data_IF_053012807541
#
_entry.id   IF_053012807541
#
_cell.length_a   1.000
_cell.length_b   1.000
_cell.length_c   1.000
_cell.angle_alpha   90.00
_cell.angle_beta   90.00
_cell.angle_gamma   90.00
#
_symmetry.space_group_name_H-M   'P 1'
#
loop_
_entity.id
_entity.type
_entity.pdbx_description
1 polymer ?
#
# COMPACT_ATOMS: atom_id res chain seq x y z
N UNK A 1 16.27 14.73 -0.15
CA UNK A 1 15.84 14.84 0.75
C UNK A 1 15.19 13.18 1.38
N UNK A 2 14.53 12.68 0.16
CA UNK A 2 13.44 11.64 0.75
C UNK A 2 14.27 9.84 0.27
N UNK A 3 15.33 10.35 -0.26
CA UNK A 3 15.96 8.97 -0.87
C UNK A 3 16.94 7.83 0.02
N UNK A 4 16.87 8.14 1.00
CA UNK A 4 17.92 7.26 2.03
C UNK A 4 16.87 6.13 2.54
N UNK A 5 15.73 6.75 2.58
CA UNK A 5 14.96 6.06 3.51
C UNK A 5 13.48 5.06 3.09
N UNK A 6 13.77 5.83 1.53
CA UNK A 6 12.11 4.43 0.74
C UNK A 6 12.99 3.26 0.45
N UNK A 7 14.02 2.46 0.81
CA UNK A 7 14.48 1.16 0.77
C UNK A 7 14.34 0.59 2.00
N UNK A 8 14.52 1.22 3.09
CA UNK A 8 13.83 0.44 4.31
C UNK A 8 12.74 0.28 4.52
N UNK A 9 11.59 1.87 4.37
CA UNK A 9 10.19 1.75 3.97
C UNK A 9 10.17 0.43 3.18
N UNK A 10 10.37 0.15 1.66
CA UNK A 10 10.10 -0.61 1.04
C UNK A 10 9.83 -1.98 1.68
N UNK A 11 11.33 -1.97 2.22
CA UNK A 11 11.75 -3.43 3.11
C UNK A 11 10.47 -3.83 4.08
N UNK A 12 9.67 -2.98 4.52
CA UNK A 12 9.04 -2.88 5.81
C UNK A 12 7.68 -3.12 5.24
N UNK A 13 7.43 -2.61 4.21
CA UNK A 13 5.89 -2.27 3.78
C UNK A 13 5.44 -4.30 3.50
N UNK A 14 5.64 -4.96 2.77
CA UNK A 14 5.53 -6.23 3.10
C UNK A 14 4.93 -6.69 4.56
N UNK A 15 6.42 -7.54 5.29
CA UNK A 15 5.78 -7.68 6.69
C UNK A 15 5.02 -7.00 7.53
N UNK A 16 4.70 -5.93 7.37
CA UNK A 16 4.09 -4.60 8.29
C UNK A 16 2.19 -4.89 7.50
N UNK A 17 2.17 -5.25 6.45
CA UNK A 17 0.92 -5.19 5.33
C UNK A 17 0.38 -6.83 5.82
N UNK A 18 0.99 -7.83 5.69
CA UNK A 18 0.36 -9.07 6.37
C UNK A 18 0.55 -9.28 7.96
N UNK A 19 1.05 -8.44 9.02
CA UNK A 19 0.82 -7.84 10.08
C UNK A 19 -1.08 -7.19 9.82
N UNK A 20 -0.83 -5.99 9.32
CA UNK A 20 -2.29 -5.77 9.06
C UNK A 20 -3.62 -6.63 8.79
N UNK A 21 -3.13 -7.29 7.94
CA UNK A 21 -4.26 -8.53 7.43
C UNK A 21 -4.71 -9.39 8.83
N UNK A 22 -3.48 -10.05 9.17
CA UNK A 22 -3.71 -10.93 10.66
C UNK A 22 -4.50 -10.30 11.73
N UNK A 23 -3.91 -8.74 11.67
CA UNK A 23 -4.45 -8.30 12.79
C UNK A 23 -6.29 -8.17 11.92
N UNK A 24 -6.13 -7.52 10.99
CA UNK A 24 -7.82 -7.64 10.54
C UNK A 24 -8.56 -8.94 10.94
N UNK A 25 -8.15 -9.81 10.35
CA UNK A 25 -8.79 -11.07 10.40
C UNK A 25 -9.18 -11.76 11.72
N UNK A 26 -8.08 -11.66 12.78
CA UNK A 26 -8.25 -11.83 14.15
C UNK A 26 -10.10 -10.92 14.36
N UNK A 27 -10.11 -9.56 14.51
CA UNK A 27 -10.78 -8.80 14.98
C UNK A 27 -11.81 -8.84 13.99
N UNK A 28 -12.03 -9.52 13.03
CA UNK A 28 -13.20 -9.90 12.03
C UNK A 28 -13.98 -11.05 12.61
N UNK A 29 -13.14 -11.93 12.92
CA UNK A 29 -14.05 -13.14 13.70
C UNK A 29 -14.12 -13.24 14.92
N UNK A 30 -13.62 -12.24 15.85
CA UNK A 30 -14.17 -12.07 17.12
C UNK A 30 -15.10 -11.18 17.57
N UNK A 31 -14.54 -9.82 16.49
CA UNK A 31 -16.31 -8.89 16.44
C UNK A 31 -17.18 -9.16 16.01
N UNK A 32 -18.59 -8.81 16.58
CA UNK A 32 -19.66 -8.92 16.17
C UNK A 32 -20.03 -8.03 14.36
N UNK A 33 -21.19 -7.83 13.77
CA UNK A 33 -20.75 -7.27 12.46
C UNK A 33 -21.13 -5.28 12.77
N UNK A 34 -21.94 -5.62 13.51
CA UNK A 34 -22.13 -4.27 14.01
C UNK A 34 -20.90 -3.52 14.78
N UNK A 35 -19.61 -3.86 14.74
CA UNK A 35 -18.60 -3.40 15.27
C UNK A 35 -17.71 -3.15 13.95
N UNK A 36 -17.95 -3.42 12.59
CA UNK A 36 -16.59 -3.61 11.50
C UNK A 36 -16.39 -2.05 11.54
N UNK A 37 -17.36 -1.10 11.37
CA UNK A 37 -17.42 0.15 10.87
C UNK A 37 -16.01 0.84 12.07
N UNK A 38 -15.91 0.54 13.26
CA UNK A 38 -15.16 1.29 14.24
C UNK A 38 -13.67 0.74 14.08
N UNK A 39 -13.25 -0.74 13.56
CA UNK A 39 -12.34 -1.25 12.44
C UNK A 39 -11.92 0.00 12.24
N UNK A 40 -12.62 0.26 11.45
CA UNK A 40 -12.00 1.61 10.13
C UNK A 40 -11.63 2.86 10.69
N UNK A 41 -12.38 3.32 11.88
CA UNK A 41 -12.24 4.39 12.56
C UNK A 41 -10.72 4.86 12.92
N UNK A 42 -10.77 2.94 13.84
CA UNK A 42 -9.34 3.00 14.52
C UNK A 42 -7.95 2.85 13.46
N UNK A 43 -8.36 2.34 12.65
CA UNK A 43 -7.70 2.62 11.73
C UNK A 43 -6.80 3.94 11.37
N UNK A 44 -7.99 4.78 10.75
CA UNK A 44 -7.65 6.26 10.09
C UNK A 44 -6.93 6.69 11.32
N UNK A 45 -7.31 6.85 12.61
CA UNK A 45 -6.64 7.26 13.94
C UNK A 45 -5.71 6.65 13.93
N UNK A 46 -5.35 5.41 13.85
CA UNK A 46 -4.23 4.65 14.34
C UNK A 46 -3.03 4.77 13.15
N UNK A 47 -3.26 5.31 12.15
CA UNK A 47 -2.41 5.32 11.21
C UNK A 47 -2.00 7.00 11.03
N UNK A 48 -2.93 8.04 11.33
CA UNK A 48 -2.31 9.63 11.83
C UNK A 48 -1.56 9.52 13.22
N UNK A 49 -1.58 9.03 14.06
CA UNK A 49 -1.11 8.97 15.54
C UNK A 49 0.42 7.91 15.59
N UNK A 50 0.51 7.15 14.67
CA UNK A 50 1.82 5.81 14.44
C UNK A 50 2.53 6.92 14.23
N UNK A 51 4.01 6.44 15.20
CA UNK A 51 5.44 7.38 15.32
C UNK A 51 5.94 6.52 14.17
N UNK A 52 5.61 5.47 13.59
CA UNK A 52 6.62 4.60 12.95
C UNK A 52 5.95 4.43 11.71
N UNK A 53 6.49 4.31 10.02
CA UNK A 53 5.96 3.86 9.12
C UNK A 53 5.63 2.32 8.65
N UNK A 54 5.98 1.48 10.17
CA UNK A 54 5.65 0.40 10.21
C UNK A 54 4.06 0.01 10.84
N UNK A 55 4.19 0.58 11.64
CA UNK A 55 2.93 0.65 12.35
C UNK A 55 1.78 1.33 11.38
N UNK A 56 1.73 2.93 10.92
CA UNK A 56 0.93 2.89 9.55
C UNK A 56 1.10 2.63 8.61
N UNK A 57 1.66 1.25 8.62
CA UNK A 57 1.63 0.23 7.14
C UNK A 57 0.32 -0.89 7.91
N UNK A 58 0.92 -1.28 9.02
CA UNK A 58 -0.18 -2.27 9.77
C UNK A 58 -1.38 -1.57 9.82
N UNK A 59 -1.69 -0.35 10.13
CA UNK A 59 -3.19 0.59 10.67
C UNK A 59 -3.93 1.08 9.54
N UNK A 60 -2.91 1.41 8.02
CA UNK A 60 -3.45 1.36 7.03
C UNK A 60 -4.07 0.52 6.57
N UNK A 61 -3.13 -1.21 6.67
CA UNK A 61 -4.23 -2.01 5.50
C UNK A 61 -5.12 -2.36 6.46
N UNK A 62 -5.57 -2.75 8.05
CA UNK A 62 -6.35 -3.47 8.48
C UNK A 62 -7.44 -2.13 8.29
N UNK A 63 -7.75 -0.94 8.29
CA UNK A 63 -8.28 -0.48 8.15
C UNK A 63 -9.11 -0.05 7.03
N UNK A 64 -8.08 -0.23 5.91
CA UNK A 64 -8.67 -0.38 4.84
C UNK A 64 -9.72 -2.26 4.24
N UNK A 65 -8.91 -3.05 5.21
CA UNK A 65 -9.47 -3.88 4.86
C UNK A 65 -10.92 -4.16 5.18
N UNK A 66 -11.22 -3.49 6.14
CA UNK A 66 -12.53 -3.34 7.47
C UNK A 66 -13.29 -2.72 6.24
N UNK A 67 -13.12 -1.69 5.39
CA UNK A 67 -14.08 -0.98 4.61
C UNK A 67 -14.41 -2.05 3.27
N UNK A 68 -13.33 -2.82 2.71
CA UNK A 68 -13.54 -3.94 1.23
C UNK A 68 -14.34 -4.94 1.98
N UNK A 69 -14.25 -5.53 2.91
CA UNK A 69 -14.60 -6.78 3.77
C UNK A 69 -16.25 -6.28 3.94
N UNK A 70 -17.18 -5.33 3.92
CA UNK A 70 -18.12 -4.48 3.90
C UNK A 70 -18.75 -5.05 2.11
N UNK A 71 -17.95 -4.67 1.53
CA UNK A 71 -18.27 -5.00 0.25
C UNK A 71 -17.98 -6.47 -0.38
N UNK A 72 -16.82 -6.91 -0.05
CA UNK A 72 -16.32 -8.40 -0.71
C UNK A 72 -16.17 -9.60 -0.11
N UNK A 73 -16.54 -9.65 1.52
CA UNK A 73 -15.97 -10.14 2.58
C UNK A 73 -14.76 -10.47 3.10
N UNK A 74 -14.51 -11.09 3.90
CA UNK A 74 -12.89 -11.21 4.28
C UNK A 74 -12.08 -11.61 3.15
N UNK A 75 -12.52 -12.41 2.84
CA UNK A 75 -11.21 -13.23 1.65
C UNK A 75 -11.39 -12.50 0.29
N UNK A 76 -11.95 -11.96 -0.09
CA UNK A 76 -12.66 -10.73 -1.05
C UNK A 76 -11.58 -9.73 -0.31
N UNK A 77 -11.58 -8.81 0.52
CA UNK A 77 -10.38 -8.09 1.18
C UNK A 77 -9.35 -8.26 0.76
N UNK A 78 -9.11 -9.72 1.21
CA UNK A 78 -7.62 -10.05 1.39
C UNK A 78 -7.14 -10.27 0.27
N UNK A 79 -7.95 -10.69 -0.88
CA UNK A 79 -7.65 -11.00 -1.70
C UNK A 79 -7.38 -9.53 -3.27
N UNK A 80 -8.21 -8.65 -2.74
CA UNK A 80 -7.84 -7.48 -3.28
C UNK A 80 -6.67 -6.36 -2.90
N UNK A 81 -6.25 -7.20 -1.39
CA UNK A 81 -5.16 -6.23 -1.06
C UNK A 81 -4.07 -6.69 -1.67
N UNK A 82 -3.78 -7.94 -2.28
CA UNK A 82 -2.61 -9.27 -2.66
C UNK A 82 -2.60 -8.33 -3.90
N UNK A 83 -3.42 -8.67 -4.61
CA UNK A 83 -3.62 -7.99 -5.74
C UNK A 83 -3.68 -6.63 -6.24
N UNK A 84 -3.81 -5.39 -5.40
CA UNK A 84 -3.61 -4.43 -5.48
C UNK A 84 -2.15 -4.01 -5.34
N UNK A 85 -1.35 -4.28 -4.07
CA UNK A 85 -0.30 -4.33 -3.60
C UNK A 85 1.07 -5.01 -5.59
N UNK A 86 -0.06 -6.50 -6.13
CA UNK A 86 0.95 -6.98 -6.80
C UNK A 86 0.51 -5.81 -8.32
N UNK A 87 -0.61 -5.71 -8.88
CA UNK A 87 -0.66 -4.85 -9.46
C UNK A 87 0.04 -3.42 -9.63
N UNK A 88 0.05 -2.84 -8.29
CA UNK A 88 0.67 -1.48 -7.88
C UNK A 88 2.35 -1.68 -8.32
N UNK A 89 2.94 -2.77 -7.73
CA UNK A 89 4.31 -2.74 -7.81
C UNK A 89 4.60 -3.48 -9.34
N UNK A 90 3.85 -3.89 -9.93
CA UNK A 90 4.09 -4.21 -11.54
C UNK A 90 3.75 -2.83 -12.50
N UNK A 91 3.10 -2.31 -11.87
CA UNK A 91 2.92 -0.62 -12.65
C UNK A 91 3.75 -0.20 -12.27
N UNK A 92 4.42 0.71 -11.05
CA UNK A 92 5.11 1.31 -11.01
C UNK A 92 6.75 0.89 -11.78
N UNK A 93 7.21 -0.41 -11.77
CA UNK A 93 8.49 -0.71 -12.70
C UNK A 93 7.96 -0.74 -13.93
N UNK A 94 6.93 -0.82 -14.69
CA UNK A 94 6.15 -0.50 -15.97
C UNK A 94 6.82 1.40 -16.14
N UNK A 95 5.81 1.78 -15.56
CA UNK A 95 6.12 3.29 -15.41
C UNK A 95 7.28 3.83 -15.39
N UNK A 96 8.13 3.30 -14.32
CA UNK A 96 9.61 3.79 -14.35
C UNK A 96 10.43 3.47 -16.53
N UNK A 97 9.99 1.94 -16.59
CA UNK A 97 11.07 1.63 -17.28
C UNK A 97 10.39 3.02 -18.67
N UNK A 98 9.17 2.99 -18.83
CA UNK A 98 8.75 3.91 -20.13
C UNK A 98 8.91 5.16 -19.77
N UNK A 99 8.97 6.13 -18.39
CA UNK A 99 9.53 7.18 -18.50
C UNK A 99 11.04 7.42 -18.50
N UNK A 100 12.06 6.41 -17.99
CA UNK A 100 13.54 6.24 -18.07
C UNK A 100 13.75 6.25 -20.00
N UNK A 101 12.62 5.44 -20.39
CA UNK A 101 13.18 4.90 -22.23
C UNK A 101 12.33 6.72 -22.79
N UNK A 102 11.74 7.84 -22.47
CA UNK A 102 10.81 8.72 -22.72
C UNK A 102 11.98 10.00 -22.62
N UNK A 103 12.78 9.31 -21.34
CA UNK A 103 13.49 10.94 -21.00
C UNK A 103 14.86 11.07 -22.42
N UNK A 104 15.45 9.32 -21.85
CA UNK A 104 16.67 9.17 -23.06
C UNK A 104 16.14 9.60 -24.45
N UNK A 105 15.21 9.42 -24.52
CA UNK A 105 14.62 10.05 -26.20
C UNK A 105 14.60 11.33 -26.51
N UNK A 106 14.12 12.26 -25.22
CA UNK A 106 14.30 13.95 -25.59
C UNK A 106 15.39 14.02 -25.51
N UNK A 107 16.48 13.87 -24.22
CA UNK A 107 17.88 13.79 -24.42
C UNK A 107 18.67 13.89 -25.52
N UNK A 108 18.26 12.82 -26.43
CA UNK A 108 19.30 12.39 -27.80
C UNK A 108 18.17 13.22 -28.24
N UNK A 109 17.48 13.86 -28.81
CA UNK A 109 16.59 14.70 -29.57
C UNK A 109 17.75 16.22 -29.50
N UNK A 110 17.74 16.66 -28.08
CA UNK A 110 18.21 17.52 -27.71
C UNK A 110 19.65 18.11 -28.32
N UNK A 111 20.63 16.62 -27.70
CA UNK A 111 21.79 16.55 -28.06
C UNK A 111 21.80 16.52 -29.59
N UNK A 112 20.88 16.23 -30.16
CA UNK A 112 21.07 16.27 -31.51
C UNK A 112 20.50 17.32 -32.74
N UNK A 113 20.12 18.54 -31.62
CA UNK A 113 19.89 19.57 -31.89
C UNK A 113 20.67 21.02 -31.89
N UNK A 114 22.00 20.66 -30.99
CA UNK A 114 22.97 21.38 -30.79
C UNK A 114 23.98 21.20 -31.35
N UNK A 115 24.19 20.33 -32.33
CA UNK A 115 25.41 20.13 -33.04
C UNK A 115 25.01 20.60 -34.82
#
# INVERSE_FOLDING_TARGET
>A
PFSSDIVERAKKRGPYNIVGCLIFLVLYYILPPSMYPYIGIIGGIGVGYSAGYAWQTVFNTFGALSIASGLFGAAGAVALRIGANVFGSVYTVLFDKAMNGLIQLVNSRECRKAV
#
